data_IF_084580449337
#
_entry.id   IF_084580449337
#
_cell.length_a   1.000
_cell.length_b   1.000
_cell.length_c   1.000
_cell.angle_alpha   90.00
_cell.angle_beta   90.00
_cell.angle_gamma   90.00
#
_symmetry.space_group_name_H-M   'P 1'
#
loop_
_entity.id
_entity.type
_entity.pdbx_description
1 polymer ?
#
# COMPACT_ATOMS: atom_id res chain seq x y z
N UNK A 1 -40.66 26.72 6.85
CA UNK A 1 -40.20 27.82 8.03
C UNK A 1 -39.63 27.04 9.06
N UNK A 2 -39.00 27.53 9.83
CA UNK A 2 -37.81 26.99 10.28
C UNK A 2 -37.70 26.88 12.03
N UNK A 3 -36.95 25.81 13.04
CA UNK A 3 -36.62 26.79 14.13
C UNK A 3 -37.77 26.22 15.55
N UNK A 4 -36.93 24.87 15.81
CA UNK A 4 -36.37 25.09 17.34
C UNK A 4 -37.53 25.42 18.59
N UNK A 5 -37.82 24.64 19.47
CA UNK A 5 -38.14 24.84 20.40
C UNK A 5 -38.01 23.14 21.18
N UNK A 6 -37.36 22.64 21.95
CA UNK A 6 -37.40 23.03 23.59
C UNK A 6 -36.34 22.71 24.55
N UNK A 7 -36.56 24.35 25.28
CA UNK A 7 -36.31 24.66 26.60
C UNK A 7 -34.92 23.97 26.97
N UNK A 8 -33.58 24.28 27.68
CA UNK A 8 -33.69 25.91 27.94
C UNK A 8 -34.53 25.52 29.79
N UNK A 9 -33.92 25.29 31.02
CA UNK A 9 -33.89 25.65 32.31
C UNK A 9 -32.78 24.66 32.72
N UNK A 10 -32.07 25.06 34.16
CA UNK A 10 -32.61 26.08 34.73
C UNK A 10 -30.54 26.25 35.63
N UNK A 11 -30.48 27.58 36.04
CA UNK A 11 -29.25 27.91 36.89
C UNK A 11 -29.92 27.88 38.03
N UNK A 12 -29.36 28.04 39.24
CA UNK A 12 -27.80 28.12 39.56
C UNK A 12 -28.05 27.54 41.38
N UNK A 13 -26.54 26.78 42.09
CA UNK A 13 -26.96 26.76 43.73
C UNK A 13 -24.93 26.79 43.24
N UNK A 14 -24.17 27.56 43.75
CA UNK A 14 -22.70 27.59 44.26
C UNK A 14 -22.40 26.98 45.22
N UNK A 15 -21.32 25.85 45.24
CA UNK A 15 -20.72 25.30 46.18
C UNK A 15 -19.16 25.38 45.95
N UNK A 16 -18.30 26.39 46.55
CA UNK A 16 -17.14 26.16 46.43
C UNK A 16 -16.11 25.24 46.75
N UNK A 17 -15.66 24.53 45.88
CA UNK A 17 -14.95 23.14 45.87
C UNK A 17 -14.27 22.33 45.76
N UNK A 18 -12.66 22.97 45.80
CA UNK A 18 -11.54 22.85 45.37
C UNK A 18 -10.93 21.96 44.28
N UNK A 19 -9.92 22.48 43.42
CA UNK A 19 -8.89 22.03 42.11
C UNK A 19 -8.82 20.06 42.48
N UNK A 20 -9.47 19.41 41.54
CA UNK A 20 -8.82 18.15 41.79
C UNK A 20 -9.38 17.94 39.65
N UNK A 21 -9.04 18.21 38.99
CA UNK A 21 -9.04 17.72 37.81
C UNK A 21 -7.82 16.55 37.52
N UNK A 22 -7.93 15.34 38.41
CA UNK A 22 -7.45 14.05 37.88
C UNK A 22 -8.05 13.52 36.99
N UNK A 23 -7.97 13.77 35.45
CA UNK A 23 -8.44 13.01 34.03
C UNK A 23 -7.35 11.82 34.26
N UNK A 24 -8.12 10.81 34.94
CA UNK A 24 -7.07 9.20 34.54
C UNK A 24 -7.89 9.34 33.32
N UNK A 25 -7.22 10.08 32.18
CA UNK A 25 -7.50 8.84 31.07
C UNK A 25 -6.74 7.77 31.09
N UNK A 26 -7.17 6.65 31.13
CA UNK A 26 -6.67 5.45 30.99
C UNK A 26 -6.28 5.36 29.44
N UNK A 27 -4.94 5.97 28.97
CA UNK A 27 -4.89 5.48 27.90
C UNK A 27 -5.64 4.10 27.03
N UNK A 28 -6.25 4.84 26.57
CA UNK A 28 -6.78 3.46 25.22
C UNK A 28 -5.11 3.63 24.57
N UNK A 29 -5.12 2.84 24.20
CA UNK A 29 -3.64 1.94 23.14
C UNK A 29 -4.68 1.81 22.31
N UNK A 30 -5.06 3.25 21.56
CA UNK A 30 -5.55 3.50 20.24
C UNK A 30 -4.27 3.92 19.27
N UNK A 31 -4.48 3.49 18.17
CA UNK A 31 -4.09 3.53 16.18
C UNK A 31 -2.63 3.84 16.39
N UNK A 32 -1.77 2.67 16.73
CA UNK A 32 -0.48 3.40 16.30
C UNK A 32 -0.77 3.74 15.02
N UNK A 33 -0.42 5.54 15.12
CA UNK A 33 0.30 6.10 13.87
C UNK A 33 1.23 5.28 13.18
N UNK A 34 0.71 5.08 12.04
CA UNK A 34 1.97 4.66 11.21
C UNK A 34 2.77 5.93 10.66
N UNK A 35 4.12 6.08 11.22
CA UNK A 35 4.91 6.68 11.28
C UNK A 35 5.24 6.29 9.88
N UNK A 36 5.40 6.69 8.31
CA UNK A 36 5.57 6.53 7.63
C UNK A 36 7.12 6.75 7.50
N UNK A 37 8.10 6.33 7.35
CA UNK A 37 9.69 5.62 7.40
C UNK A 37 9.51 5.88 5.75
N UNK A 38 10.37 7.38 5.48
CA UNK A 38 11.03 7.49 4.80
C UNK A 38 12.64 6.59 4.50
N UNK A 39 12.38 6.01 3.64
CA UNK A 39 14.33 4.75 3.48
C UNK A 39 15.14 5.45 2.43
N UNK A 40 16.16 5.14 2.76
CA UNK A 40 17.63 5.87 2.00
C UNK A 40 18.29 5.24 1.40
N UNK A 41 19.28 4.53 0.92
CA UNK A 41 20.39 4.01 1.30
C UNK A 41 21.58 3.85 2.36
N UNK A 42 21.40 5.09 3.31
CA UNK A 42 22.36 4.85 4.58
C UNK A 42 21.21 4.82 5.71
N UNK A 43 19.85 4.64 4.94
CA UNK A 43 18.86 3.67 6.67
C UNK A 43 17.52 3.37 5.61
N UNK A 44 18.26 1.82 5.54
CA UNK A 44 17.25 0.83 4.70
C UNK A 44 15.93 0.37 5.84
N UNK A 45 15.06 0.44 5.66
CA UNK A 45 13.99 0.27 6.28
C UNK A 45 13.39 -1.33 5.60
N UNK A 46 12.65 -1.75 6.59
CA UNK A 46 11.98 -3.19 6.69
C UNK A 46 10.72 -3.18 7.21
N UNK A 47 9.99 -3.16 6.10
CA UNK A 47 8.22 -3.02 5.94
C UNK A 47 7.78 -3.67 6.99
N UNK A 48 6.89 -3.10 7.70
CA UNK A 48 5.86 -4.13 9.46
C UNK A 48 5.26 -5.29 8.18
N UNK A 49 5.07 -6.30 8.37
CA UNK A 49 4.62 -7.54 8.33
C UNK A 49 3.46 -7.86 8.89
N UNK A 50 1.97 -7.22 8.97
CA UNK A 50 1.00 -7.28 9.94
C UNK A 50 0.28 -8.80 9.95
N UNK A 51 -0.54 -9.11 10.81
CA UNK A 51 -1.25 -10.65 11.26
C UNK A 51 -2.59 -10.54 9.80
N UNK A 52 -3.33 -9.50 10.17
CA UNK A 52 -4.16 -9.02 9.20
C UNK A 52 -4.13 -8.81 7.75
N UNK A 53 -2.27 -8.61 7.43
CA UNK A 53 -2.18 -8.33 5.89
C UNK A 53 -0.90 -9.54 5.21
N UNK A 54 -1.59 -10.87 5.53
CA UNK A 54 -0.68 -11.95 5.30
C UNK A 54 -0.63 -12.13 4.02
N UNK A 55 0.70 -12.79 3.44
CA UNK A 55 1.07 -13.36 2.17
C UNK A 55 -0.07 -14.19 1.93
N UNK A 56 -0.37 -14.65 0.64
CA UNK A 56 -1.40 -16.06 0.06
C UNK A 56 -0.33 -17.17 0.53
N UNK A 57 -1.03 -18.10 0.30
CA UNK A 57 -0.55 -19.63 0.89
C UNK A 57 0.32 -19.93 -0.09
N UNK A 58 1.78 -20.44 -0.05
CA UNK A 58 2.39 -21.62 -1.06
C UNK A 58 1.68 -22.58 -2.04
N UNK A 59 1.45 -22.74 -2.96
CA UNK A 59 0.98 -24.27 -3.83
C UNK A 59 -0.18 -23.84 -4.41
N UNK A 60 -1.13 -22.57 -4.61
CA UNK A 60 -2.18 -22.06 -4.80
C UNK A 60 -1.90 -22.63 -6.71
N UNK A 61 -3.23 -22.85 -7.03
CA UNK A 61 -3.14 -22.65 -8.49
C UNK A 61 -3.73 -21.29 -9.26
N UNK A 62 -2.59 -21.36 -10.27
CA UNK A 62 -3.26 -19.67 -10.99
C UNK A 62 -4.91 -19.52 -10.78
N UNK A 63 -5.40 -18.24 -11.00
CA UNK A 63 -6.44 -17.92 -11.29
C UNK A 63 -7.23 -17.91 -12.49
N UNK A 64 -7.85 -17.95 -12.82
CA UNK A 64 -9.01 -17.80 -14.03
C UNK A 64 -8.45 -16.56 -14.93
N UNK A 65 -8.47 -15.51 -14.45
CA UNK A 65 -8.08 -13.89 -14.76
C UNK A 65 -9.28 -13.29 -14.97
N UNK A 66 -9.48 -12.32 -15.24
CA UNK A 66 -8.13 -11.15 -16.11
C UNK A 66 -7.09 -11.21 -14.40
N UNK A 67 -6.00 -11.23 -15.33
CA UNK A 67 -4.91 -10.48 -14.32
C UNK A 67 -5.14 -8.56 -14.85
N UNK A 68 -5.39 -7.97 -13.71
CA UNK A 68 -5.30 -6.60 -14.01
C UNK A 68 -4.17 -5.77 -13.78
N UNK A 69 -3.20 -5.39 -14.43
CA UNK A 69 -2.17 -4.41 -14.37
C UNK A 69 -2.47 -2.85 -14.54
N UNK A 70 -1.98 -2.55 -12.85
CA UNK A 70 -1.68 -0.82 -12.97
C UNK A 70 -0.17 -0.61 -13.55
N UNK A 71 0.41 0.33 -15.04
CA UNK A 71 1.31 0.77 -15.04
C UNK A 71 1.45 2.20 -15.81
N UNK A 72 2.39 2.57 -15.61
CA UNK A 72 2.59 3.80 -16.29
C UNK A 72 2.48 3.53 -17.96
N UNK A 73 2.00 4.43 -19.00
CA UNK A 73 1.83 4.13 -20.39
C UNK A 73 3.02 4.03 -21.21
N UNK A 74 3.23 2.88 -22.29
CA UNK A 74 4.67 2.30 -22.87
C UNK A 74 5.71 2.26 -21.94
N UNK A 75 5.51 1.80 -20.90
CA UNK A 75 6.23 1.10 -20.16
C UNK A 75 6.50 -0.44 -19.80
N UNK A 76 5.71 -1.60 -20.71
CA UNK A 76 5.54 -2.61 -20.61
C UNK A 76 5.31 -2.39 -22.58
N UNK A 77 6.19 -3.60 -23.36
CA UNK A 77 5.72 -4.07 -24.47
C UNK A 77 4.37 -4.73 -24.48
N UNK A 78 3.34 -4.15 -26.02
CA UNK A 78 2.57 -5.03 -25.97
C UNK A 78 2.38 -6.13 -26.13
N UNK A 79 3.47 -6.65 -27.07
CA UNK A 79 3.55 -7.91 -27.27
C UNK A 79 4.30 -9.33 -26.65
N UNK A 80 4.86 -8.51 -24.96
CA UNK A 80 4.88 -9.45 -24.29
C UNK A 80 3.73 -9.78 -23.59
N UNK A 81 2.74 -9.11 -22.89
CA UNK A 81 1.80 -8.90 -23.05
C UNK A 81 0.84 -10.10 -23.43
N UNK A 82 0.76 -10.06 -24.61
CA UNK A 82 0.05 -11.58 -25.51
C UNK A 82 0.57 -12.48 -25.08
N UNK A 83 2.26 -12.69 -25.91
CA UNK A 83 2.76 -13.94 -25.20
C UNK A 83 2.61 -14.15 -23.79
N UNK A 84 2.40 -13.64 -22.85
CA UNK A 84 1.54 -14.09 -21.31
C UNK A 84 0.47 -14.72 -21.21
N UNK A 85 -0.47 -13.87 -21.94
CA UNK A 85 -2.39 -14.26 -22.35
C UNK A 85 -1.93 -16.06 -23.04
N UNK A 86 -1.34 -15.89 -23.75
CA UNK A 86 -1.04 -17.09 -24.67
C UNK A 86 -0.44 -18.47 -23.85
N UNK A 87 0.82 -18.74 -23.17
CA UNK A 87 1.47 -19.01 -22.65
C UNK A 87 0.91 -19.41 -21.44
N UNK A 88 0.23 -18.66 -20.62
CA UNK A 88 -0.73 -18.67 -19.27
C UNK A 88 -2.08 -19.33 -19.62
N UNK A 89 -2.71 -18.35 -20.97
CA UNK A 89 -4.22 -19.09 -20.95
C UNK A 89 -5.15 -18.36 -19.97
N UNK A 90 -4.65 -16.74 -20.04
CA UNK A 90 -5.66 -16.01 -18.94
C UNK A 90 -5.45 -14.40 -19.99
N UNK A 91 -6.69 -13.97 -19.36
CA UNK A 91 -6.67 -12.73 -20.33
C UNK A 91 -6.13 -11.44 -19.19
N UNK A 92 -5.05 -10.50 -19.67
CA UNK A 92 -4.51 -9.11 -19.13
C UNK A 92 -5.14 -7.95 -19.42
N UNK A 93 -5.72 -7.28 -18.35
CA UNK A 93 -6.33 -5.82 -18.68
C UNK A 93 -5.00 -5.22 -17.86
N UNK A 94 -4.78 -4.34 -19.12
CA UNK A 94 -3.75 -2.78 -18.42
C UNK A 94 -4.48 -1.57 -18.39
N UNK A 95 -4.49 -1.11 -16.77
CA UNK A 95 -4.75 0.37 -16.74
C UNK A 95 -3.41 1.23 -16.52
N UNK A 96 -3.70 2.57 -16.97
CA UNK A 96 -2.54 3.45 -17.16
C UNK A 96 -2.66 4.51 -16.67
N UNK A 97 -1.69 5.31 -15.71
CA UNK A 97 -2.17 5.92 -14.94
C UNK A 97 -0.52 7.03 -15.66
N UNK A 98 -1.10 8.77 -15.11
CA UNK A 98 -0.15 9.77 -15.73
C UNK A 98 1.02 9.71 -14.16
N UNK A 99 0.62 9.55 -13.16
CA UNK A 99 2.00 9.70 -11.89
C UNK A 99 1.15 8.74 -10.76
N UNK A 100 2.28 8.27 -9.82
CA UNK A 100 1.96 7.81 -9.23
C UNK A 100 0.92 8.25 -8.05
N UNK A 101 0.85 9.86 -7.67
CA UNK A 101 -0.18 10.05 -7.00
C UNK A 101 -1.72 9.78 -7.28
N UNK A 102 -1.80 9.87 -8.47
CA UNK A 102 -2.96 9.52 -9.22
C UNK A 102 -3.33 8.08 -9.25
N UNK A 103 -1.82 7.05 -9.05
CA UNK A 103 -2.39 5.66 -9.43
C UNK A 103 -2.90 4.96 -7.58
N UNK A 104 -1.93 5.73 -6.66
CA UNK A 104 -2.70 5.57 -5.38
C UNK A 104 -4.09 5.97 -5.21
N UNK A 105 -4.33 6.94 -5.52
CA UNK A 105 -5.76 7.62 -5.26
C UNK A 105 -6.76 6.66 -6.05
N UNK A 106 -6.52 5.93 -7.36
CA UNK A 106 -7.62 5.59 -8.08
C UNK A 106 -7.47 3.85 -7.46
N UNK A 107 -6.51 3.37 -7.24
CA UNK A 107 -6.42 2.15 -6.04
C UNK A 107 -7.44 2.11 -5.05
N UNK A 108 -6.91 3.24 -4.24
CA UNK A 108 -7.81 3.44 -2.75
C UNK A 108 -8.85 3.38 -2.64
N UNK A 109 -9.24 4.18 -3.85
CA UNK A 109 -10.73 4.72 -4.12
C UNK A 109 -11.73 3.12 -4.32
N UNK A 110 -10.96 2.21 -5.00
CA UNK A 110 -11.21 0.87 -5.69
C UNK A 110 -12.06 1.80 -7.20
N UNK A 111 -11.35 2.65 -8.12
CA UNK A 111 -11.67 2.94 -8.77
C UNK A 111 -10.60 2.27 -10.16
N UNK A 112 -9.56 1.41 -9.51
CA UNK A 112 -8.78 0.46 -10.29
C UNK A 112 -9.07 -0.34 -9.58
N UNK A 113 -8.98 -1.52 -10.11
CA UNK A 113 -9.27 -3.17 -9.65
C UNK A 113 -8.02 -3.30 -10.20
N UNK A 114 -6.87 -3.62 -8.95
CA UNK A 114 -5.89 -4.28 -9.53
C UNK A 114 -4.85 -5.58 -8.93
N UNK A 115 -4.21 -6.46 -9.22
CA UNK A 115 -3.76 -7.28 -8.90
C UNK A 115 -2.42 -7.32 -8.64
N UNK A 116 -1.99 -6.38 -9.93
CA UNK A 116 -0.28 -5.46 -9.96
C UNK A 116 -0.19 -4.17 -10.17
N UNK A 117 0.12 -3.52 -9.38
CA UNK A 117 0.91 -2.45 -9.44
C UNK A 117 2.15 -2.48 -10.01
N UNK A 118 2.24 -2.35 -11.59
CA UNK A 118 4.11 -3.05 -11.68
C UNK A 118 4.90 -2.01 -11.71
N UNK A 119 4.63 -0.32 -11.15
CA UNK A 119 5.61 0.94 -10.85
C UNK A 119 5.09 1.36 -9.86
N UNK A 120 5.64 2.00 -9.11
CA UNK A 120 5.62 2.99 -8.06
C UNK A 120 6.36 3.76 -7.57
N UNK A 121 6.42 5.21 -7.52
CA UNK A 121 7.66 5.82 -6.67
C UNK A 121 7.92 4.97 -5.56
N UNK A 122 9.34 4.22 -4.73
CA UNK A 122 9.82 4.00 -3.53
C UNK A 122 9.21 4.67 -2.25
N UNK A 123 8.53 6.02 -2.57
CA UNK A 123 8.59 6.67 -1.75
C UNK A 123 7.08 6.63 -1.33
N UNK A 124 6.33 5.57 -1.89
CA UNK A 124 4.58 5.77 -1.76
C UNK A 124 4.28 4.34 -1.29
N UNK A 125 5.60 3.66 -1.18
CA UNK A 125 5.33 2.40 -0.95
C UNK A 125 4.92 1.96 0.65
N UNK A 126 5.36 2.80 1.44
CA UNK A 126 4.69 2.79 3.12
C UNK A 126 3.13 3.33 3.59
N UNK A 127 3.22 4.12 1.96
CA UNK A 127 1.59 4.59 2.12
C UNK A 127 0.89 3.04 1.55
N UNK A 128 0.81 2.71 0.49
CA UNK A 128 0.52 1.47 0.17
C UNK A 128 0.41 -0.43 1.29
N UNK A 129 1.42 0.27 1.73
CA UNK A 129 1.39 -0.95 2.72
C UNK A 129 0.66 -0.45 4.11
N UNK A 130 0.76 0.53 4.51
CA UNK A 130 -0.22 1.17 5.67
C UNK A 130 -1.79 1.22 5.65
N UNK A 131 -1.96 1.55 4.41
CA UNK A 131 -3.24 1.32 3.45
C UNK A 131 -3.82 -0.23 3.28
N UNK A 132 -3.14 -1.05 3.37
CA UNK A 132 -3.80 -2.19 3.21
C UNK A 132 -3.94 -2.50 1.48
N UNK A 133 -3.25 -1.88 0.86
CA UNK A 133 -3.45 -2.12 -0.77
C UNK A 133 -2.75 -2.90 -1.40
N UNK A 134 -1.26 -3.20 -0.67
CA UNK A 134 -0.60 -4.26 -1.49
C UNK A 134 -0.13 -5.50 -0.04
N UNK A 135 -0.12 -6.32 -0.46
CA UNK A 135 -0.24 -8.03 0.19
C UNK A 135 1.85 -7.87 0.00
N UNK A 136 1.78 -8.44 1.23
CA UNK A 136 3.66 -9.30 1.12
C UNK A 136 3.68 -10.15 0.10
N UNK A 137 4.81 -10.87 -0.61
CA UNK A 137 5.05 -12.09 -1.16
C UNK A 137 5.38 -12.88 -0.88
N UNK A 138 4.88 -14.03 -1.67
CA UNK A 138 5.06 -15.70 -0.97
C UNK A 138 5.96 -15.75 -2.19
N UNK A 139 7.31 -15.67 -1.45
CA UNK A 139 8.97 -15.99 -2.33
C UNK A 139 8.86 -17.35 -2.98
N UNK A 140 8.08 -17.79 -2.64
CA UNK A 140 8.10 -19.49 -3.21
C UNK A 140 7.57 -19.40 -4.98
N UNK A 141 7.04 -18.57 -5.39
CA UNK A 141 6.49 -18.33 -6.83
C UNK A 141 7.42 -17.17 -7.60
N UNK A 142 8.56 -16.72 -6.93
CA UNK A 142 9.44 -16.38 -7.88
C UNK A 142 10.68 -17.22 -7.36
N UNK A 143 10.43 -17.80 -8.71
CA UNK A 143 11.92 -19.08 -9.24
C UNK A 143 12.82 -18.06 -10.38
N UNK A 144 12.66 -17.30 -10.19
CA UNK A 144 13.85 -16.45 -11.17
C UNK A 144 13.99 -15.19 -10.51
N UNK A 145 14.47 -15.20 -9.14
CA UNK A 145 14.59 -14.12 -8.15
C UNK A 145 16.41 -14.07 -8.35
N UNK A 146 16.89 -14.86 -8.46
CA UNK A 146 18.28 -15.02 -8.86
C UNK A 146 19.02 -14.51 -10.40
N UNK A 147 18.26 -14.20 -11.10
CA UNK A 147 18.17 -12.75 -11.94
C UNK A 147 18.83 -11.29 -11.66
N UNK A 148 17.94 -11.10 -10.52
CA UNK A 148 18.22 -10.15 -10.16
C UNK A 148 19.87 -9.55 -9.38
N UNK A 149 20.00 -8.40 -9.62
CA UNK A 149 21.40 -7.66 -9.75
C UNK A 149 21.12 -7.73 -7.83
N UNK A 150 22.83 -7.93 -7.38
CA UNK A 150 22.85 -8.08 -6.12
C UNK A 150 22.59 -6.96 -5.55
N UNK A 151 22.47 -5.79 -6.18
CA UNK A 151 22.37 -4.23 -5.56
C UNK A 151 21.02 -3.61 -5.05
N UNK A 152 19.93 -4.90 -6.03
CA UNK A 152 18.49 -4.68 -5.81
C UNK A 152 17.85 -5.86 -5.19
N UNK A 153 18.53 -6.99 -5.25
CA UNK A 153 17.75 -8.38 -5.05
C UNK A 153 17.23 -8.19 -2.98
N UNK A 154 18.25 -7.08 -2.41
CA UNK A 154 17.50 -6.72 -1.09
C UNK A 154 17.55 -5.24 -1.08
N UNK A 155 16.61 -4.73 -1.49
CA UNK A 155 16.35 -3.01 -1.86
C UNK A 155 16.68 -2.20 -0.33
N UNK A 156 16.74 -1.19 -0.35
CA UNK A 156 16.81 -0.44 1.19
C UNK A 156 15.40 -0.26 1.40
N UNK A 157 14.70 0.21 0.24
CA UNK A 157 13.15 0.51 0.55
C UNK A 157 12.08 -0.48 1.07
N UNK A 158 12.29 -1.77 1.13
CA UNK A 158 11.75 -2.94 1.17
C UNK A 158 12.87 -4.29 1.51
N UNK A 159 13.38 -4.00 2.55
CA UNK A 159 14.43 -4.80 2.93
C UNK A 159 13.74 -6.60 3.03
N UNK A 160 14.12 -7.51 2.35
CA UNK A 160 14.31 -8.46 2.02
C UNK A 160 13.10 -8.47 0.94
N UNK A 161 12.54 -7.21 0.19
CA UNK A 161 11.75 -7.12 -0.82
C UNK A 161 10.27 -7.48 -0.30
N UNK A 162 10.26 -7.69 1.11
CA UNK A 162 8.82 -8.18 1.36
C UNK A 162 7.61 -7.47 0.97
N UNK A 163 7.44 -6.76 -0.23
CA UNK A 163 5.89 -6.20 -0.72
C UNK A 163 6.68 -6.22 -2.33
N UNK A 164 7.76 -6.08 -2.65
CA UNK A 164 8.03 -5.05 -4.10
C UNK A 164 8.72 -6.74 -4.64
N UNK A 165 9.33 -6.59 -6.17
CA UNK A 165 10.17 -7.25 -6.75
C UNK A 165 10.57 -5.79 -7.74
N UNK A 166 11.98 -5.69 -8.20
CA UNK A 166 12.80 -5.20 -8.76
C UNK A 166 12.18 -4.90 -10.57
N UNK A 167 11.86 -4.43 -11.19
CA UNK A 167 11.31 -4.20 -12.12
C UNK A 167 12.15 -3.21 -13.39
N UNK A 168 12.12 -1.61 -13.10
CA UNK A 168 13.44 -1.26 -13.44
C UNK A 168 14.12 0.11 -12.88
N UNK A 169 15.35 -0.31 -13.13
CA UNK A 169 15.94 1.13 -12.37
C UNK A 169 16.59 1.94 -13.26
N UNK A 170 16.60 3.18 -13.02
CA UNK A 170 17.02 4.64 -14.07
C UNK A 170 17.23 5.38 -12.82
N UNK A 171 17.72 6.31 -13.43
CA UNK A 171 18.06 8.29 -12.97
C UNK A 171 17.67 9.08 -13.83
N UNK A 172 17.38 10.29 -13.14
CA UNK A 172 16.61 11.57 -14.44
C UNK A 172 17.87 12.37 -14.23
N UNK A 173 18.32 12.81 -15.81
CA UNK A 173 19.47 13.42 -16.06
C UNK A 173 19.01 14.87 -16.17
N UNK A 174 19.87 15.57 -17.04
CA UNK A 174 19.98 16.88 -17.87
C UNK A 174 21.07 16.56 -18.88
#
# INVERSE_FOLDING_TARGET
MSRRRFLALSAAAAGVSTMGLAACGSRSKGASSIELQIASPAKPVKLALTSDNAAIKAGLSNEAGPLRIANFADYVAPELLDKFKTEIGVTVELSTFGDDVEALSKISTGAFKVDLLMSTAIDLLPKYVALKLVQPLEKSYFTNYENLWDSVRDPFYDLGGQYTVPYTVFSTGI
#
